data_IF_942951017427
#
_entry.id   IF_942951017427
#
_cell.length_a   1.000
_cell.length_b   1.000
_cell.length_c   1.000
_cell.angle_alpha   90.00
_cell.angle_beta   90.00
_cell.angle_gamma   90.00
#
_symmetry.space_group_name_H-M   'P 1'
#
loop_
_entity.id
_entity.type
_entity.pdbx_description
1 polymer ?
#
# COMPACT_ATOMS: atom_id res chain seq x y z
N UNK A 1 -18.97 35.83 3.87
CA UNK A 1 -18.14 35.38 4.72
C UNK A 1 -17.95 33.71 4.32
N UNK A 2 -19.29 33.00 4.38
CA UNK A 2 -19.57 31.77 3.93
C UNK A 2 -19.43 30.91 2.63
N UNK A 3 -18.82 31.75 1.74
CA UNK A 3 -18.22 31.48 0.44
C UNK A 3 -16.76 31.26 0.56
N UNK A 4 -16.21 31.99 1.32
CA UNK A 4 -14.24 32.23 1.84
C UNK A 4 -14.84 31.12 2.31
N UNK A 5 -15.27 30.62 3.75
CA UNK A 5 -15.20 29.64 4.80
C UNK A 5 -15.13 27.90 3.94
N UNK A 6 -16.41 27.95 3.37
CA UNK A 6 -16.28 26.90 2.39
C UNK A 6 -15.03 26.53 1.16
N UNK A 7 -14.37 27.49 0.73
CA UNK A 7 -13.07 27.30 -0.17
C UNK A 7 -12.24 26.52 0.82
N UNK A 8 -11.80 27.35 1.77
CA UNK A 8 -10.88 27.44 2.93
C UNK A 8 -11.48 25.45 3.70
N UNK A 9 -12.27 25.06 3.98
CA UNK A 9 -12.70 23.56 4.18
C UNK A 9 -12.24 22.63 3.38
N UNK A 10 -12.73 23.02 2.01
CA UNK A 10 -12.01 22.34 0.96
C UNK A 10 -10.54 22.19 0.46
N UNK A 11 -9.86 23.22 0.94
CA UNK A 11 -8.22 23.58 0.42
C UNK A 11 -7.90 22.54 1.72
N UNK A 12 -8.46 22.67 3.02
CA UNK A 12 -7.76 22.21 4.19
C UNK A 12 -7.27 20.71 3.74
N UNK A 13 -8.97 20.03 3.75
CA UNK A 13 -9.62 18.34 3.66
C UNK A 13 -8.42 18.22 2.55
N UNK A 14 -8.29 18.69 0.93
CA UNK A 14 -7.69 18.35 -0.17
C UNK A 14 -5.82 18.41 0.22
N UNK A 15 -5.67 19.80 0.96
CA UNK A 15 -3.86 19.05 1.65
C UNK A 15 -3.88 17.69 2.42
N UNK A 16 -4.75 17.66 3.41
CA UNK A 16 -4.54 16.51 4.28
C UNK A 16 -4.61 15.28 3.24
N UNK A 17 -5.77 15.33 2.02
CA UNK A 17 -5.88 14.14 1.34
C UNK A 17 -4.27 13.58 0.78
N UNK A 18 -3.62 15.09 0.01
CA UNK A 18 -2.59 15.00 -0.77
C UNK A 18 -1.17 14.66 0.21
N UNK A 19 -0.95 14.60 1.68
CA UNK A 19 -0.36 14.30 2.33
C UNK A 19 -0.72 13.17 2.65
N UNK A 20 -1.95 12.19 2.57
CA UNK A 20 -1.87 11.09 3.03
C UNK A 20 -1.11 9.73 2.48
N UNK A 21 -0.69 9.78 1.60
CA UNK A 21 0.14 8.55 1.14
C UNK A 21 1.39 8.84 1.32
N UNK A 22 2.36 9.65 1.81
CA UNK A 22 3.28 10.08 2.85
C UNK A 22 3.01 9.58 4.04
N UNK A 23 1.82 10.34 4.63
CA UNK A 23 1.77 9.90 6.23
C UNK A 23 1.62 8.15 6.31
N UNK A 24 1.38 7.80 5.64
CA UNK A 24 0.79 6.16 5.49
C UNK A 24 2.97 5.66 5.77
N UNK A 25 3.84 6.03 5.16
CA UNK A 25 5.18 5.99 5.88
C UNK A 25 5.82 5.91 7.23
N UNK A 26 4.62 6.83 7.77
CA UNK A 26 5.47 6.99 9.33
C UNK A 26 4.55 6.23 10.37
N UNK A 27 3.93 4.97 9.82
CA UNK A 27 2.62 4.55 10.72
C UNK A 27 1.28 4.66 10.40
N UNK A 28 0.82 3.67 11.36
CA UNK A 28 -0.88 4.16 11.50
C UNK A 28 -1.28 5.59 12.28
N UNK A 29 -0.72 6.27 12.62
CA UNK A 29 -1.33 7.28 13.83
C UNK A 29 -1.69 8.20 13.17
N UNK A 30 -0.87 8.58 12.22
CA UNK A 30 -1.12 9.80 11.15
C UNK A 30 -1.92 9.78 10.10
N UNK A 31 -1.72 8.76 9.29
CA UNK A 31 -3.02 8.49 8.40
C UNK A 31 -4.15 8.35 8.91
N UNK A 32 -4.50 7.80 10.02
CA UNK A 32 -5.77 7.88 11.22
C UNK A 32 -6.22 8.96 11.48
N UNK A 33 -5.44 9.87 11.87
CA UNK A 33 -6.32 11.21 12.09
C UNK A 33 -6.22 11.84 11.18
N UNK A 34 -5.79 11.56 9.70
CA UNK A 34 -5.94 12.62 8.60
C UNK A 34 -7.44 12.24 8.06
N UNK A 35 -7.30 10.86 8.21
CA UNK A 35 -8.91 10.28 7.72
C UNK A 35 -10.30 10.63 8.47
N UNK A 36 -9.68 10.68 9.82
CA UNK A 36 -10.94 11.33 10.60
C UNK A 36 -10.65 12.68 10.69
N UNK A 37 -10.03 13.71 10.33
CA UNK A 37 -10.70 14.84 10.17
C UNK A 37 -10.53 15.03 8.68
N UNK A 38 -10.68 14.71 8.01
CA UNK A 38 -11.33 15.15 6.59
C UNK A 38 -13.16 14.28 6.46
N UNK A 39 -13.14 13.40 7.41
CA UNK A 39 -14.66 13.26 7.90
C UNK A 39 -15.22 14.23 8.41
N UNK A 40 -14.68 14.80 9.51
CA UNK A 40 -15.14 15.78 10.11
C UNK A 40 -15.35 16.70 9.43
N UNK A 41 -14.51 17.39 8.59
CA UNK A 41 -14.66 18.29 7.96
C UNK A 41 -15.61 18.93 6.77
N UNK A 42 -15.97 17.27 6.06
CA UNK A 42 -16.75 16.56 5.25
C UNK A 42 -17.81 16.70 6.00
N UNK A 43 -18.26 16.14 6.80
CA UNK A 43 -19.57 16.46 7.73
C UNK A 43 -20.21 17.99 7.99
N UNK A 44 -18.95 18.35 8.38
CA UNK A 44 -19.29 19.96 8.92
C UNK A 44 -19.77 20.56 7.40
N UNK A 45 -19.35 20.21 6.09
CA UNK A 45 -19.57 20.90 4.91
C UNK A 45 -20.42 20.67 4.64
N UNK A 46 -21.15 19.42 4.84
CA UNK A 46 -22.69 18.37 4.33
C UNK A 46 -24.01 19.37 5.22
N UNK A 47 -23.74 19.60 6.61
CA UNK A 47 -24.01 19.79 7.32
C UNK A 47 -24.45 21.51 7.22
N UNK A 48 -23.49 22.27 7.05
CA UNK A 48 -23.57 23.67 6.47
C UNK A 48 -24.27 23.91 5.21
N UNK A 49 -24.38 23.29 4.16
CA UNK A 49 -24.98 23.17 2.79
C UNK A 49 -25.99 22.73 2.74
N UNK A 50 -26.65 21.65 3.69
CA UNK A 50 -27.80 20.52 3.81
C UNK A 50 -27.58 19.66 2.13
N UNK A 51 -26.26 19.36 1.93
CA UNK A 51 -25.93 18.61 1.12
C UNK A 51 -25.84 17.06 1.66
N UNK A 52 -27.10 16.29 1.72
CA UNK A 52 -26.97 14.99 2.63
C UNK A 52 -27.60 14.28 0.36
N UNK A 53 -26.84 14.59 -0.67
CA UNK A 53 -27.26 13.98 -1.54
C UNK A 53 -26.80 12.33 -1.60
N UNK A 54 -25.55 12.47 -1.22
CA UNK A 54 -24.85 11.40 -1.23
C UNK A 54 -25.25 10.04 -0.53
N UNK A 55 -26.27 10.07 0.58
CA UNK A 55 -27.40 9.11 1.22
C UNK A 55 -28.24 8.75 0.42
N UNK A 56 -28.49 9.04 -0.99
CA UNK A 56 -29.22 8.62 -1.85
C UNK A 56 -28.52 7.23 -2.87
N UNK A 57 -27.29 7.17 -3.24
CA UNK A 57 -26.31 6.42 -3.73
C UNK A 57 -26.41 5.20 -3.04
N UNK A 58 -26.18 4.07 -4.12
CA UNK A 58 -26.55 2.57 -3.76
C UNK A 58 -25.30 2.29 -3.47
N UNK A 59 -24.16 2.61 -3.27
CA UNK A 59 -23.25 2.07 -2.86
C UNK A 59 -23.18 2.34 -0.69
N UNK A 60 -23.54 3.83 -1.28
CA UNK A 60 -23.22 4.14 0.08
C UNK A 60 -24.28 3.42 1.01
N UNK A 61 -25.34 3.30 0.53
CA UNK A 61 -26.82 2.35 1.42
C UNK A 61 -26.41 1.29 1.49
N UNK A 62 -25.88 0.60 0.85
CA UNK A 62 -25.01 -0.67 0.93
C UNK A 62 -23.79 -0.52 1.61
N UNK A 63 -23.00 0.32 1.81
CA UNK A 63 -21.92 0.26 2.62
C UNK A 63 -22.13 0.93 4.23
N UNK A 64 -23.50 1.38 4.37
CA UNK A 64 -24.30 1.99 5.94
C UNK A 64 -25.00 0.16 6.28
N UNK A 65 -25.33 -0.34 5.53
CA UNK A 65 -25.98 -1.54 5.51
C UNK A 65 -25.02 -2.76 6.17
N UNK A 66 -24.12 -2.69 5.73
CA UNK A 66 -22.66 -3.45 5.90
C UNK A 66 -22.28 -3.07 7.45
N UNK A 67 -22.07 -1.95 7.68
CA UNK A 67 -21.84 -1.21 9.07
C UNK A 67 -22.57 -1.52 9.87
N UNK A 68 -23.95 -1.36 9.43
CA UNK A 68 -25.08 -2.15 10.40
C UNK A 68 -24.94 -3.69 10.96
N UNK A 69 -24.56 -3.94 10.29
CA UNK A 69 -24.18 -5.84 9.70
C UNK A 69 -23.21 -5.73 11.13
N UNK A 70 -21.88 -5.10 10.53
CA UNK A 70 -20.50 -5.44 11.36
C UNK A 70 -20.89 -4.58 13.22
N UNK A 71 -21.61 -4.25 13.31
CA UNK A 71 -22.24 -3.32 15.17
C UNK A 71 -23.40 -4.83 15.19
N UNK A 72 -24.30 -5.40 14.33
CA UNK A 72 -24.75 -6.59 15.04
C UNK A 72 -24.41 -7.89 15.29
N UNK A 73 -22.91 -7.86 14.35
CA UNK A 73 -22.26 -8.94 14.91
C UNK A 73 -21.34 -8.98 15.78
N UNK A 74 -20.86 -7.41 16.40
CA UNK A 74 -19.91 -7.71 17.08
C UNK A 74 -20.89 -7.99 18.43
N UNK A 75 -21.69 -7.56 19.19
CA UNK A 75 -22.87 -8.52 20.12
C UNK A 75 -22.40 -9.79 19.96
N UNK A 76 -22.12 -10.53 19.41
CA UNK A 76 -21.71 -11.62 19.43
C UNK A 76 -20.45 -12.29 19.15
N UNK A 77 -19.58 -11.21 19.87
CA UNK A 77 -17.92 -11.77 19.62
C UNK A 77 -17.51 -12.30 21.17
N UNK A 78 -16.35 -12.68 21.09
CA UNK A 78 -15.93 -13.07 22.26
C UNK A 78 -15.42 -12.08 23.28
N UNK A 79 -15.32 -11.10 22.85
CA UNK A 79 -14.57 -9.70 23.33
C UNK A 79 -15.44 -8.75 22.72
N UNK A 80 -16.69 -8.30 23.57
CA UNK A 80 -18.06 -7.69 22.97
C UNK A 80 -17.54 -6.50 22.75
N UNK A 81 -16.87 -5.43 24.12
CA UNK A 81 -16.46 -4.83 23.96
C UNK A 81 -15.56 -3.70 23.13
N UNK A 82 -13.82 -4.34 22.97
CA UNK A 82 -13.42 -4.55 21.82
C UNK A 82 -13.90 -4.43 20.51
N UNK A 83 -14.78 -5.96 19.74
CA UNK A 83 -15.15 -5.40 18.47
C UNK A 83 -16.20 -4.68 18.21
N UNK A 84 -17.21 -4.01 19.83
CA UNK A 84 -18.57 -3.05 18.81
C UNK A 84 -17.33 -1.69 18.81
N UNK A 85 -16.31 -1.37 19.48
CA UNK A 85 -15.87 -0.25 19.57
C UNK A 85 -14.77 -0.34 17.96
N UNK A 86 -14.53 -1.33 17.65
CA UNK A 86 -14.10 -1.46 16.23
C UNK A 86 -14.54 -1.44 14.96
N UNK A 87 -15.88 -1.85 15.10
CA UNK A 87 -17.17 -1.59 14.64
C UNK A 87 -17.91 -0.08 14.15
N UNK A 88 -17.95 0.43 15.43
CA UNK A 88 -18.49 1.72 16.01
C UNK A 88 -17.47 2.85 14.53
N UNK A 89 -15.90 2.14 15.20
CA UNK A 89 -14.70 3.18 14.78
C UNK A 89 -14.94 2.94 12.67
N UNK A 90 -15.32 1.75 12.27
CA UNK A 90 -15.19 1.24 11.40
C UNK A 90 -15.85 2.62 10.05
N UNK A 91 -17.22 3.32 10.71
CA UNK A 91 -18.27 4.11 9.80
C UNK A 91 -16.87 4.84 9.33
N UNK A 92 -16.18 5.43 9.88
CA UNK A 92 -14.92 6.56 9.29
C UNK A 92 -14.50 6.53 7.56
N UNK A 93 -14.13 4.87 7.69
CA UNK A 93 -14.23 4.16 6.54
C UNK A 93 -14.64 4.91 5.15
N UNK A 94 -16.23 4.21 5.22
CA UNK A 94 -17.32 5.04 4.46
C UNK A 94 -17.34 6.28 4.22
N UNK A 95 -17.16 6.77 5.54
CA UNK A 95 -17.38 8.63 5.84
C UNK A 95 -16.46 9.29 4.80
N UNK A 96 -14.76 8.90 4.76
CA UNK A 96 -14.29 8.82 4.03
C UNK A 96 -14.41 8.59 2.39
N UNK A 97 -14.77 7.46 2.20
CA UNK A 97 -15.11 7.00 0.25
C UNK A 97 -16.12 7.96 0.03
N UNK A 98 -17.12 8.23 0.93
CA UNK A 98 -17.95 9.44 0.35
C UNK A 98 -16.99 10.75 0.55
N UNK A 99 -16.36 11.36 1.20
CA UNK A 99 -15.75 12.48 0.77
C UNK A 99 -14.89 12.71 0.02
N UNK A 100 -14.21 11.54 -0.70
CA UNK A 100 -13.62 11.64 -1.64
C UNK A 100 -14.27 11.40 -2.97
N UNK A 101 -15.34 10.54 -2.81
CA UNK A 101 -16.20 10.67 -4.44
C UNK A 101 -17.03 11.90 -4.50
N UNK A 102 -17.28 12.37 -3.36
CA UNK A 102 -18.52 13.22 -3.46
C UNK A 102 -18.25 14.84 -3.48
N UNK A 103 -17.21 15.21 -2.63
CA UNK A 103 -16.67 16.19 -2.22
C UNK A 103 -15.47 16.77 -2.74
N UNK A 104 -14.26 16.04 -2.27
CA UNK A 104 -12.92 16.03 -2.75
C UNK A 104 -12.43 15.87 -4.65
N UNK A 105 -12.63 15.03 -4.51
CA UNK A 105 -12.05 14.05 -6.61
C UNK A 105 -13.42 14.72 -7.12
N UNK A 106 -13.69 15.44 -7.27
CA UNK A 106 -14.93 15.49 -8.32
C UNK A 106 -13.54 16.60 -9.80
N UNK A 107 -13.03 16.78 -9.73
CA UNK A 107 -11.83 17.55 -10.63
C UNK A 107 -10.83 16.55 -11.66
N UNK A 108 -10.89 16.27 -12.57
CA UNK A 108 -9.62 15.35 -13.16
C UNK A 108 -8.57 15.92 -12.64
N UNK A 109 -8.58 16.79 -12.62
CA UNK A 109 -7.06 17.75 -12.40
C UNK A 109 -6.74 17.78 -11.05
N UNK A 110 -7.36 17.34 -9.83
CA UNK A 110 -7.33 16.92 -8.70
C UNK A 110 -7.14 15.40 -8.69
N UNK A 111 -7.65 15.00 -9.28
CA UNK A 111 -7.19 13.56 -9.10
C UNK A 111 -5.82 13.27 -9.90
N UNK A 112 -5.72 14.08 -11.05
CA UNK A 112 -4.24 13.84 -11.55
C UNK A 112 -2.93 13.77 -10.61
N UNK A 113 -3.23 14.92 -9.63
CA UNK A 113 -2.29 15.90 -8.96
C UNK A 113 -2.12 14.80 -7.97
N UNK A 114 -3.10 14.17 -7.28
CA UNK A 114 -3.43 13.32 -6.01
C UNK A 114 -2.46 11.85 -6.45
N UNK A 115 -2.70 11.44 -8.08
CA UNK A 115 -1.77 10.07 -8.10
C UNK A 115 -0.79 10.33 -8.61
N UNK A 116 -0.24 11.39 -8.61
CA UNK A 116 0.94 11.90 -9.27
C UNK A 116 2.02 11.96 -7.57
N UNK A 117 1.15 12.36 -6.51
CA UNK A 117 1.83 12.41 -5.37
C UNK A 117 1.95 11.09 -4.60
N UNK A 118 1.04 10.05 -5.11
CA UNK A 118 0.77 8.80 -4.49
C UNK A 118 2.21 8.16 -5.22
N UNK A 119 1.97 7.75 -6.97
CA UNK A 119 3.00 7.50 -7.94
C UNK A 119 4.22 7.90 -7.06
N UNK A 120 4.62 9.03 -6.76
CA UNK A 120 6.27 9.34 -6.05
C UNK A 120 6.44 8.98 -5.01
N UNK A 121 5.46 8.41 -4.11
CA UNK A 121 5.42 7.72 -2.67
C UNK A 121 6.06 6.52 -3.02
N UNK A 122 4.59 6.11 -3.68
CA UNK A 122 5.49 4.30 -3.99
C UNK A 122 7.09 3.89 -5.07
N UNK A 123 7.21 5.41 -5.54
CA UNK A 123 8.46 5.36 -6.51
C UNK A 123 9.87 4.98 -5.21
N UNK A 124 9.33 6.02 -3.81
CA UNK A 124 10.52 6.31 -3.10
C UNK A 124 10.77 5.08 -2.19
N UNK A 125 9.41 4.40 -2.05
CA UNK A 125 9.49 2.88 -1.72
C UNK A 125 10.11 2.04 -1.91
N UNK A 126 9.57 1.85 -3.07
CA UNK A 126 10.53 0.59 -3.96
C UNK A 126 12.02 1.29 -4.51
N UNK A 127 12.35 2.69 -4.21
CA UNK A 127 13.82 2.59 -4.22
C UNK A 127 14.36 2.14 -3.05
N UNK A 128 13.70 3.18 -1.84
CA UNK A 128 14.15 2.69 -0.71
C UNK A 128 14.57 1.36 -0.27
N UNK A 129 13.76 0.22 -0.78
CA UNK A 129 13.45 -1.11 -0.69
C UNK A 129 14.94 -1.73 -1.26
N UNK A 130 14.84 -1.55 -2.71
CA UNK A 130 15.94 -1.60 -3.67
C UNK A 130 17.72 -1.30 -3.12
N UNK A 131 17.38 -0.20 -2.20
CA UNK A 131 18.72 0.01 -1.52
C UNK A 131 19.09 -0.92 -0.45
N UNK A 132 18.21 -1.16 0.19
CA UNK A 132 17.94 -1.94 1.73
C UNK A 132 18.59 -3.31 0.77
N UNK A 133 18.00 -3.78 -0.38
CA UNK A 133 18.24 -5.13 -1.28
C UNK A 133 19.80 -5.35 -1.23
N UNK A 134 20.09 -4.10 -2.05
CA UNK A 134 21.82 -4.08 -2.82
C UNK A 134 22.77 -3.95 -1.28
N UNK A 135 22.46 -3.54 -0.12
CA UNK A 135 22.80 -3.57 1.03
C UNK A 135 22.93 -4.97 1.36
N UNK A 136 22.59 -5.72 1.02
CA UNK A 136 22.55 -7.00 1.74
C UNK A 136 23.88 -7.56 2.18
N UNK A 137 24.19 -8.00 3.61
CA UNK A 137 25.20 -8.51 4.12
C UNK A 137 24.58 -9.96 4.79
N UNK A 138 25.65 -10.60 4.35
CA UNK A 138 25.06 -12.11 4.70
C UNK A 138 25.09 -12.55 6.10
N UNK A 139 25.57 -11.99 7.14
CA UNK A 139 25.93 -11.79 8.38
C UNK A 139 24.81 -11.53 9.12
N UNK A 140 24.36 -10.29 8.37
CA UNK A 140 23.74 -9.09 9.19
C UNK A 140 21.87 -9.04 8.51
N UNK A 141 21.78 -10.06 7.37
CA UNK A 141 20.70 -10.02 6.74
C UNK A 141 20.65 -8.46 5.64
N UNK A 142 18.92 -8.26 5.29
CA UNK A 142 18.92 -6.92 4.50
C UNK A 142 20.00 -6.00 4.98
N UNK A 143 20.48 -4.74 4.40
CA UNK A 143 21.01 -3.64 4.82
C UNK A 143 20.28 -2.44 5.47
N UNK A 144 21.13 -1.26 5.55
CA UNK A 144 20.34 -0.10 5.98
C UNK A 144 19.37 0.48 4.78
N UNK A 145 18.16 0.70 5.17
CA UNK A 145 17.39 2.17 4.53
C UNK A 145 17.75 3.29 4.01
N UNK A 146 17.03 4.20 3.55
CA UNK A 146 17.49 5.56 3.10
C UNK A 146 17.50 6.24 4.54
N UNK A 147 16.58 5.65 5.67
CA UNK A 147 16.93 6.44 7.19
C UNK A 147 18.06 5.88 8.38
N UNK A 148 18.44 4.82 7.57
CA UNK A 148 19.36 4.23 8.70
C UNK A 148 18.75 2.93 8.99
N UNK A 149 17.47 2.55 9.02
CA UNK A 149 17.03 1.31 9.83
C UNK A 149 17.67 0.31 9.32
N UNK A 150 17.62 -0.66 10.17
CA UNK A 150 18.06 -2.47 9.23
C UNK A 150 16.43 -2.79 9.74
N UNK A 151 16.22 -3.73 8.76
CA UNK A 151 15.09 -4.53 9.08
C UNK A 151 15.07 -5.63 10.50
N UNK A 152 14.10 -5.34 11.33
CA UNK A 152 13.65 -6.15 12.49
C UNK A 152 13.53 -7.64 12.45
N UNK A 153 12.36 -7.60 11.11
CA UNK A 153 12.54 -9.13 10.34
C UNK A 153 13.83 -9.77 9.55
N UNK A 154 14.17 -11.26 10.39
CA UNK A 154 15.54 -11.75 9.68
C UNK A 154 15.04 -11.84 8.20
N UNK A 155 15.69 -11.57 7.18
CA UNK A 155 15.81 -12.25 5.61
C UNK A 155 14.21 -10.97 5.03
N UNK A 156 13.63 -10.75 5.31
CA UNK A 156 12.67 -9.95 5.06
C UNK A 156 13.27 -8.57 4.86
N UNK A 157 12.91 -8.02 3.77
CA UNK A 157 12.76 -6.19 3.55
C UNK A 157 11.56 -5.58 4.98
N UNK A 158 12.31 -4.36 4.33
CA UNK A 158 11.19 -3.56 5.26
C UNK A 158 11.10 -1.98 4.99
N UNK A 159 11.80 -1.30 4.01
CA UNK A 159 12.19 -0.24 3.64
C UNK A 159 11.41 0.44 4.80
N UNK A 160 11.03 1.84 4.04
CA UNK A 160 10.78 2.94 5.43
C UNK A 160 9.81 2.89 6.25
N UNK A 161 9.27 1.17 6.43
CA UNK A 161 8.15 0.89 7.70
C UNK A 161 8.90 0.44 8.75
N UNK A 162 10.16 -0.12 8.63
CA UNK A 162 11.02 -0.23 9.86
C UNK A 162 10.49 -2.04 10.56
N UNK A 163 8.99 -1.95 11.03
CA UNK A 163 8.76 -3.12 11.62
C UNK A 163 7.42 -3.43 10.15
N UNK A 164 7.09 -2.74 9.61
CA UNK A 164 6.22 -3.67 8.70
C UNK A 164 7.25 -3.82 7.38
N UNK A 165 6.34 -4.91 6.62
CA UNK A 165 6.97 -5.72 5.37
C UNK A 165 6.31 -4.58 4.17
N UNK A 166 6.83 -4.32 3.16
CA UNK A 166 6.57 -3.33 2.05
C UNK A 166 5.83 -3.61 1.14
N UNK A 167 5.76 -4.78 1.22
CA UNK A 167 4.99 -5.71 -0.22
C UNK A 167 3.28 -5.44 0.05
N UNK A 168 2.49 -5.28 1.06
CA UNK A 168 1.07 -5.35 1.37
C UNK A 168 0.93 -3.95 1.34
N UNK A 169 1.88 -3.02 1.33
CA UNK A 169 2.05 -1.64 1.13
C UNK A 169 1.79 -1.28 -0.61
N UNK A 170 2.61 -1.94 -1.15
CA UNK A 170 2.60 -1.81 -2.69
C UNK A 170 1.56 -2.12 -3.23
N UNK A 171 1.30 -3.53 -2.94
CA UNK A 171 0.25 -4.24 -3.67
C UNK A 171 -1.03 -3.58 -3.59
N UNK A 172 -1.90 -2.96 -2.58
CA UNK A 172 -2.50 -2.38 -2.67
C UNK A 172 -2.62 -0.94 -3.37
N UNK A 173 -2.00 -0.03 -3.82
CA UNK A 173 -1.60 0.77 -4.34
C UNK A 173 -1.01 0.70 -5.47
N UNK A 174 -0.21 -0.16 -6.01
CA UNK A 174 0.10 -0.07 -7.60
C UNK A 174 -0.54 0.07 -8.33
N UNK A 175 -2.17 -0.28 -8.37
CA UNK A 175 -3.14 0.03 -9.30
C UNK A 175 -3.46 1.36 -9.98
N UNK A 176 -3.34 1.90 -8.58
CA UNK A 176 -3.52 3.74 -8.78
C UNK A 176 -2.23 4.02 -9.46
N UNK A 177 -0.97 3.60 -9.10
CA UNK A 177 0.11 4.24 -10.02
C UNK A 177 -0.58 3.76 -11.50
N UNK A 178 -1.07 2.39 -12.15
CA UNK A 178 -1.35 1.80 -13.50
C UNK A 178 -2.23 3.03 -13.68
N UNK A 179 -3.32 2.98 -13.05
CA UNK A 179 -4.14 4.07 -13.45
C UNK A 179 -4.42 5.72 -13.50
N UNK A 180 -2.84 5.84 -12.94
CA UNK A 180 -2.23 7.07 -12.93
C UNK A 180 -1.42 7.20 -14.24
N UNK A 181 -1.00 6.39 -15.12
CA UNK A 181 -0.67 6.56 -16.61
C UNK A 181 -1.24 6.02 -17.31
N UNK A 182 -2.63 5.78 -16.99
CA UNK A 182 -3.62 5.32 -18.16
C UNK A 182 -4.49 6.99 -18.46
N UNK A 183 -4.79 7.57 -16.99
CA UNK A 183 -4.83 9.20 -17.04
C UNK A 183 -4.21 9.83 -17.90
N UNK A 184 -3.17 9.77 -17.57
CA UNK A 184 -2.33 10.57 -18.48
C UNK A 184 -1.87 10.40 -19.93
N UNK A 185 -2.61 11.24 -20.68
CA UNK A 185 -3.40 10.53 -22.27
C UNK A 185 -1.79 10.62 -22.85
N UNK A 186 -0.56 10.78 -22.44
CA UNK A 186 0.74 10.68 -23.24
C UNK A 186 1.45 9.67 -23.59
N UNK A 187 0.91 8.58 -24.89
CA UNK A 187 1.38 7.76 -25.30
C UNK A 187 2.68 7.79 -26.01
N UNK A 188 3.48 8.74 -25.07
CA UNK A 188 5.08 9.08 -25.34
C UNK A 188 6.36 7.64 -25.04
N UNK A 189 6.61 7.18 -26.08
CA UNK A 189 7.68 5.96 -26.03
C UNK A 189 8.35 6.17 -24.63
N UNK A 190 8.79 7.49 -24.08
CA UNK A 190 9.37 7.62 -22.45
C UNK A 190 8.27 7.50 -21.60
N UNK A 191 6.91 8.09 -21.56
CA UNK A 191 6.29 7.58 -20.41
C UNK A 191 5.84 5.84 -20.62
N UNK A 192 5.84 5.12 -21.50
CA UNK A 192 5.86 4.10 -21.25
C UNK A 192 6.72 3.21 -21.17
N UNK A 193 7.79 3.33 -21.48
CA UNK A 193 9.27 3.12 -20.82
C UNK A 193 9.26 3.14 -19.36
N UNK A 194 8.83 4.24 -18.55
CA UNK A 194 9.12 4.64 -17.55
C UNK A 194 7.86 3.50 -16.37
N UNK A 195 6.74 3.83 -17.38
CA UNK A 195 5.57 2.71 -16.90
C UNK A 195 6.05 1.28 -16.39
N UNK A 196 6.80 1.01 -17.67
CA UNK A 196 7.46 -0.29 -17.75
C UNK A 196 8.48 -0.32 -16.40
N UNK A 197 9.42 0.12 -16.48
CA UNK A 197 10.45 0.43 -15.48
C UNK A 197 9.48 0.30 -13.63
N UNK A 198 8.77 1.39 -13.15
CA UNK A 198 8.47 1.71 -12.49
C UNK A 198 7.27 0.28 -12.15
N UNK A 199 6.88 -0.07 -12.55
CA UNK A 199 5.64 -1.63 -12.78
C UNK A 199 6.46 -2.54 -12.18
N UNK A 200 7.34 -2.69 -12.94
CA UNK A 200 9.00 -4.37 -12.85
C UNK A 200 8.94 -4.17 -11.64
N UNK A 201 9.85 -3.00 -11.44
CA UNK A 201 10.47 -2.79 -9.79
C UNK A 201 9.38 -2.78 -8.61
N UNK A 202 8.01 -2.40 -8.54
CA UNK A 202 6.92 -2.65 -7.94
C UNK A 202 7.16 -3.68 -7.73
N UNK A 203 6.80 -4.54 -8.45
CA UNK A 203 6.28 -6.15 -8.72
C UNK A 203 7.64 -7.12 -7.96
N UNK A 204 8.81 -6.79 -8.72
CA UNK A 204 9.97 -7.15 -7.83
C UNK A 204 9.64 -6.94 -6.36
N UNK A 205 9.96 -5.90 -5.80
CA UNK A 205 9.92 -5.44 -4.32
C UNK A 205 8.78 -6.24 -3.96
N UNK A 206 7.22 -6.28 -4.51
CA UNK A 206 6.49 -6.89 -3.19
C UNK A 206 6.69 -9.08 -3.69
N UNK A 207 7.80 -9.20 -4.39
CA UNK A 207 7.88 -10.52 -4.56
C UNK A 207 9.35 -10.64 -3.25
N UNK A 208 10.46 -9.91 -3.16
CA UNK A 208 11.65 -9.56 -2.35
C UNK A 208 10.82 -9.71 -1.20
N UNK A 209 9.56 -9.19 -0.80
CA UNK A 209 9.47 -8.29 0.81
C UNK A 209 8.94 -9.84 1.08
N UNK A 210 8.80 -11.20 0.56
CA UNK A 210 8.56 -12.42 1.05
C UNK A 210 6.88 -12.79 1.54
N UNK A 211 6.15 -11.30 1.17
CA UNK A 211 4.54 -11.48 1.69
C UNK A 211 3.71 -12.28 0.66
N UNK A 212 3.43 -13.48 0.89
CA UNK A 212 2.63 -14.07 0.10
C UNK A 212 1.33 -13.89 -0.32
N UNK A 213 0.20 -13.41 0.54
CA UNK A 213 -1.16 -12.47 0.44
C UNK A 213 -0.27 -11.14 -1.03
N UNK A 214 0.47 -10.27 -0.74
CA UNK A 214 0.29 -9.21 -1.21
C UNK A 214 0.72 -9.80 -3.06
N UNK A 215 1.62 -10.86 -3.15
CA UNK A 215 1.39 -11.57 -4.42
C UNK A 215 0.80 -11.96 -4.42
N UNK A 216 -0.56 -12.74 -3.69
CA UNK A 216 -1.66 -13.32 -4.67
C UNK A 216 -2.13 -12.50 -5.15
N UNK A 217 -2.55 -11.11 -4.37
CA UNK A 217 -3.42 -10.03 -4.47
C UNK A 217 -3.19 -9.06 -5.94
N UNK A 218 -1.74 -9.21 -5.79
CA UNK A 218 -1.18 -8.45 -7.11
C UNK A 218 -1.29 -9.27 -8.35
N UNK A 219 -1.04 -11.03 -8.00
CA UNK A 219 -1.19 -11.54 -9.64
C UNK A 219 -2.72 -11.97 -9.75
N UNK A 220 -3.84 -11.76 -9.02
CA UNK A 220 -5.24 -11.81 -9.13
C UNK A 220 -5.80 -10.49 -9.71
N UNK A 221 -4.89 -8.91 -9.07
CA UNK A 221 -5.23 -7.69 -9.58
C UNK A 221 -4.83 -7.68 -11.26
N UNK A 222 -3.77 -8.58 -11.67
CA UNK A 222 -3.13 -8.19 -12.75
C UNK A 222 -4.00 -9.19 -13.61
N UNK A 223 -4.52 -10.38 -13.52
CA UNK A 223 -5.03 -11.12 -14.22
C UNK A 223 -6.74 -10.57 -14.48
N UNK A 224 -7.59 -9.56 -13.28
CA UNK A 224 -8.17 -8.97 -13.38
C UNK A 224 -8.32 -7.28 -14.71
N UNK A 225 -7.03 -7.00 -14.88
CA UNK A 225 -6.88 -6.25 -15.09
C UNK A 225 -6.75 -6.57 -16.60
N UNK A 226 -5.72 -7.52 -16.66
CA UNK A 226 -5.98 -7.97 -17.82
C UNK A 226 -6.88 -8.56 -19.24
N UNK A 227 -8.05 -9.10 -18.35
CA UNK A 227 -9.40 -10.17 -18.47
C UNK A 227 -10.13 -8.59 -19.25
N UNK A 228 -9.93 -7.60 -18.28
CA UNK A 228 -11.70 -6.59 -18.53
C UNK A 228 -10.80 -5.29 -18.98
N UNK A 229 -9.93 -4.83 -18.48
CA UNK A 229 -9.05 -3.26 -19.48
C UNK A 229 -8.32 -3.56 -20.35
N UNK A 230 -8.87 -2.99 -21.34
CA UNK A 230 -7.68 -2.49 -22.79
C UNK A 230 -6.77 -1.86 -22.57
N UNK A 231 -7.15 -1.12 -21.72
CA UNK A 231 -6.31 0.63 -21.77
C UNK A 231 -4.43 -0.30 -21.42
N UNK A 232 -3.45 0.01 -21.96
CA UNK A 232 -2.10 -0.54 -21.62
C UNK A 232 -2.14 -1.89 -21.25
N UNK A 233 -2.74 -2.70 -21.72
CA UNK A 233 -2.72 -4.23 -21.26
C UNK A 233 -1.51 -4.80 -21.63
N UNK A 234 -1.06 -4.39 -22.82
CA UNK A 234 0.08 -5.43 -23.42
C UNK A 234 1.64 -4.66 -22.56
N UNK A 235 1.11 -3.60 -22.19
CA UNK A 235 2.35 -2.83 -21.23
C UNK A 235 2.27 -3.86 -19.82
N UNK A 236 1.44 -4.09 -19.57
CA UNK A 236 0.94 -4.81 -18.09
C UNK A 236 1.84 -6.49 -18.65
N UNK A 237 1.36 -6.91 -19.47
CA UNK A 237 2.09 -8.25 -19.67
C UNK A 237 3.47 -8.04 -19.85
N UNK A 238 4.33 -7.33 -20.54
CA UNK A 238 5.69 -7.16 -20.44
C UNK A 238 5.95 -6.63 -19.05
N UNK A 239 5.44 -6.07 -18.19
CA UNK A 239 6.09 -5.86 -17.01
C UNK A 239 6.18 -7.38 -16.21
N UNK A 240 4.55 -8.04 -16.34
CA UNK A 240 5.02 -9.28 -15.84
C UNK A 240 6.02 -9.95 -15.86
N UNK A 241 6.70 -10.20 -17.35
CA UNK A 241 7.41 -10.89 -17.63
C UNK A 241 8.75 -10.60 -17.55
N UNK A 242 9.07 -8.85 -17.27
CA UNK A 242 10.21 -8.41 -17.44
C UNK A 242 10.47 -8.99 -15.50
N UNK A 243 9.51 -8.91 -14.95
CA UNK A 243 9.36 -8.81 -13.29
C UNK A 243 9.90 -10.77 -13.27
N UNK A 244 8.94 -11.45 -13.91
CA UNK A 244 9.35 -12.83 -13.77
C UNK A 244 10.98 -13.59 -14.06
N UNK A 245 11.75 -12.51 -15.48
CA UNK A 245 12.62 -12.57 -15.42
C UNK A 245 13.73 -11.89 -14.44
N UNK A 246 13.46 -10.86 -13.81
CA UNK A 246 14.15 -10.43 -12.78
C UNK A 246 14.52 -11.56 -11.35
N UNK A 247 13.58 -12.40 -10.74
CA UNK A 247 12.76 -13.08 -10.15
C UNK A 247 13.90 -14.13 -10.68
N UNK A 248 13.84 -14.74 -11.85
CA UNK A 248 14.75 -16.21 -12.56
C UNK A 248 16.05 -15.63 -12.14
N UNK A 249 16.82 -14.24 -12.82
CA UNK A 249 18.02 -14.38 -12.37
C UNK A 249 18.53 -14.12 -10.74
N UNK A 250 17.25 -13.45 -10.00
CA UNK A 250 17.52 -13.31 -8.40
C UNK A 250 18.37 -14.59 -8.04
N UNK A 251 17.21 -15.64 -8.42
CA UNK A 251 17.33 -17.37 -7.34
C UNK A 251 18.31 -17.66 -8.08
N UNK A 252 18.52 -17.29 -9.36
CA UNK A 252 19.77 -18.12 -9.74
C UNK A 252 21.67 -17.52 -9.30
N UNK A 253 21.32 -16.45 -9.20
CA UNK A 253 22.88 -15.95 -8.03
C UNK A 253 22.65 -16.12 -6.95
N UNK A 254 21.18 -16.23 -6.40
CA UNK A 254 21.06 -16.75 -4.71
C UNK A 254 21.19 -17.82 -4.57
N UNK A 255 21.50 -18.70 -5.69
CA UNK A 255 21.74 -20.48 -5.49
C UNK A 255 23.36 -20.64 -5.77
N UNK A 256 23.47 -20.15 -6.57
CA UNK A 256 25.11 -20.12 -6.82
C UNK A 256 25.74 -19.06 -5.79
N UNK A 257 25.11 -18.54 -4.88
CA UNK A 257 26.01 -17.94 -3.40
C UNK A 257 25.58 -18.63 -2.18
N UNK A 258 24.59 -19.53 -2.28
CA UNK A 258 24.01 -20.70 -1.16
C UNK A 258 25.56 -21.67 -1.15
N UNK A 259 25.73 -22.46 -2.15
CA UNK A 259 26.24 -23.34 -2.67
C UNK A 259 28.05 -23.07 -2.59
N UNK A 260 28.30 -21.82 -2.72
CA UNK A 260 29.53 -21.45 -1.96
C UNK A 260 29.72 -21.14 -0.80
N UNK A 261 28.42 -21.12 0.12
CA UNK A 261 28.16 -21.12 1.87
C UNK A 261 28.35 -22.19 2.58
N UNK A 262 27.62 -23.16 1.92
CA UNK A 262 27.76 -24.45 2.04
C UNK A 262 29.02 -25.26 2.75
N UNK A 263 29.86 -24.74 1.88
CA UNK A 263 31.31 -25.33 1.63
C UNK A 263 31.82 -24.43 2.31
N UNK A 264 31.28 -23.22 3.12
CA UNK A 264 32.51 -22.69 4.05
C UNK A 264 31.75 -22.06 5.45
N UNK A 265 30.58 -22.31 5.76
CA UNK A 265 30.10 -22.56 6.87
C UNK A 265 30.50 -23.33 7.95
N UNK A 266 31.46 -22.73 8.69
CA UNK A 266 31.65 -23.84 10.51
C UNK A 266 30.92 -23.66 10.70
N UNK A 267 30.29 -25.47 11.38
CA UNK A 267 29.57 -25.95 12.13
C UNK A 267 28.28 -24.74 13.03
N UNK A 268 29.17 -23.80 13.87
CA UNK A 268 28.45 -22.58 14.55
C UNK A 268 26.85 -22.39 14.37
N UNK A 269 26.50 -22.51 13.16
CA UNK A 269 25.19 -22.06 12.71
C UNK A 269 23.93 -22.93 12.90
N UNK A 270 24.52 -24.30 13.06
CA UNK A 270 23.62 -25.47 12.91
C UNK A 270 23.50 -25.62 14.80
N UNK A 271 24.44 -25.54 15.66
CA UNK A 271 24.01 -25.56 16.95
C UNK A 271 23.29 -24.67 17.99
N UNK A 272 23.08 -23.32 17.18
CA UNK A 272 22.36 -22.10 18.13
C UNK A 272 20.82 -22.49 18.00
N UNK A 273 20.43 -22.87 16.73
CA UNK A 273 18.62 -23.41 16.30
C UNK A 273 18.01 -24.89 16.75
N UNK A 274 19.28 -25.55 17.58
CA UNK A 274 19.16 -27.14 18.03
C UNK A 274 18.82 -26.52 19.39
N UNK A 275 19.60 -25.95 20.00
CA UNK A 275 19.56 -25.33 21.44
C UNK A 275 18.18 -24.98 22.14
N UNK A 276 17.73 -23.71 21.55
CA UNK A 276 16.59 -23.07 21.81
C UNK A 276 15.29 -24.00 21.49
N UNK A 277 15.21 -24.54 21.01
CA UNK A 277 13.85 -25.45 20.83
C UNK A 277 13.84 -26.75 21.72
N UNK A 278 15.42 -27.13 22.64
CA UNK A 278 15.14 -27.72 24.21
C UNK A 278 15.43 -27.62 24.88
N UNK A 279 15.15 -26.41 25.43
CA UNK A 279 14.35 -25.23 26.48
C UNK A 279 13.24 -25.21 26.94
N UNK A 280 12.23 -25.11 26.37
CA UNK A 280 10.91 -25.23 26.12
C UNK A 280 10.17 -26.87 26.81
N UNK A 281 11.15 -27.48 26.96
CA UNK A 281 10.30 -28.77 27.38
C UNK A 281 10.88 -29.22 29.11
N UNK A 282 10.79 -28.36 29.73
CA UNK A 282 10.61 -29.02 31.47
C UNK A 282 9.95 -28.08 32.01
#
# INVERSE_FOLDING_TARGET
MLEYFKFNLKGISLFILCLLPISLLTGPAIPDISITLICILFLIYSFLHKDFKWLKEKWVRAGLAFWICLIFISIFALNIYDSFQDALIFIRYIIFAIAISHWLIKDKMILEFFLKILTFTIIFVVFDCLLQFINYNSLEGYGKDVFGFTSTHYGRLSGPFNDDVPGSHISRFIFFVVLFFCIVKNNSFFNNFIFIIIISLSFYVIWLSGEAMALATTILGILIYICFIKTKRYLLIITSLLTLFMIFMTNKFHIMNYDYKIISSTPYHHGLTISKFGECQE
#
